data_IF_043817567700
#
_entry.id   IF_043817567700
#
_cell.length_a   1.000
_cell.length_b   1.000
_cell.length_c   1.000
_cell.angle_alpha   90.00
_cell.angle_beta   90.00
_cell.angle_gamma   90.00
#
_symmetry.space_group_name_H-M   'P 1'
#
loop_
_entity.id
_entity.type
_entity.pdbx_description
1 polymer ?
#
# COMPACT_ATOMS: atom_id res chain seq x y z
N UNK A 1 14.93 -6.52 19.21
CA UNK A 1 16.24 -5.71 18.65
C UNK A 1 17.58 -5.86 19.88
N UNK A 2 18.30 -5.65 19.14
CA UNK A 2 20.09 -5.78 19.58
C UNK A 2 21.03 -4.68 19.26
N UNK A 3 21.18 -4.34 20.36
CA UNK A 3 22.81 -3.71 19.85
C UNK A 3 23.97 -4.16 19.75
N UNK A 4 24.35 -4.28 18.67
CA UNK A 4 25.56 -4.44 18.63
C UNK A 4 26.88 -3.79 17.30
N UNK A 5 27.80 -3.95 17.86
CA UNK A 5 29.12 -2.88 17.12
C UNK A 5 28.85 -1.32 16.37
N UNK A 6 27.68 -0.78 17.47
CA UNK A 6 27.33 0.48 17.54
C UNK A 6 26.37 0.33 16.11
N UNK A 7 25.20 -0.30 16.11
CA UNK A 7 24.09 -1.18 15.00
C UNK A 7 23.34 -1.23 15.96
N UNK A 8 22.05 -1.64 15.13
CA UNK A 8 20.87 -1.97 15.33
C UNK A 8 20.58 -3.15 14.64
N UNK A 9 20.28 -4.08 15.31
CA UNK A 9 20.16 -5.55 14.65
C UNK A 9 18.13 -6.26 15.00
N UNK A 10 18.08 -6.45 13.97
CA UNK A 10 17.06 -7.45 14.86
C UNK A 10 17.21 -8.69 14.41
N UNK A 11 16.98 -9.52 15.55
CA UNK A 11 17.70 -11.18 15.42
C UNK A 11 16.23 -11.96 15.51
N UNK A 12 16.56 -13.20 14.54
CA UNK A 12 14.95 -13.82 14.72
C UNK A 12 15.50 -15.15 14.97
N UNK A 13 15.10 -16.24 15.52
CA UNK A 13 15.27 -17.37 16.12
C UNK A 13 14.35 -18.59 15.48
N UNK A 14 14.84 -19.31 14.08
CA UNK A 14 13.58 -20.21 13.93
C UNK A 14 14.33 -21.62 13.94
N UNK A 15 13.41 -22.40 14.41
CA UNK A 15 13.32 -24.02 14.63
C UNK A 15 14.28 -24.83 13.86
N UNK A 16 13.85 -24.13 12.47
CA UNK A 16 14.57 -25.47 11.32
C UNK A 16 15.86 -24.69 10.66
N UNK A 17 15.75 -23.32 10.74
CA UNK A 17 16.59 -22.31 9.86
C UNK A 17 18.11 -21.91 10.79
N UNK A 18 17.62 -21.90 12.42
CA UNK A 18 18.84 -21.17 13.15
C UNK A 18 18.02 -19.77 14.10
N UNK A 19 19.27 -19.04 14.07
CA UNK A 19 19.17 -17.65 14.57
C UNK A 19 19.90 -16.94 13.15
N UNK A 20 18.76 -16.05 12.91
CA UNK A 20 18.68 -14.83 11.46
C UNK A 20 19.47 -13.15 12.43
N UNK A 21 19.75 -12.65 11.53
CA UNK A 21 20.04 -11.56 11.94
C UNK A 21 19.73 -10.34 10.81
N UNK A 22 19.49 -9.41 10.79
CA UNK A 22 19.07 -8.21 10.00
C UNK A 22 19.80 -6.66 10.63
N UNK A 23 20.16 -5.94 9.49
CA UNK A 23 20.32 -4.52 9.84
C UNK A 23 18.90 -3.62 10.06
N UNK A 24 18.67 -3.17 10.81
CA UNK A 24 17.85 -2.34 11.37
C UNK A 24 18.36 -0.76 11.30
N UNK A 25 18.90 -0.37 11.88
CA UNK A 25 19.41 1.44 12.02
C UNK A 25 21.00 1.07 12.00
N UNK A 26 22.29 2.08 10.88
CA UNK A 26 23.30 2.22 11.38
C UNK A 26 23.62 3.03 12.34
N UNK A 27 22.78 3.73 12.96
CA UNK A 27 23.08 4.86 13.82
C UNK A 27 21.66 4.69 15.01
N UNK A 28 22.20 3.65 16.02
CA UNK A 28 21.41 3.55 17.10
C UNK A 28 21.10 5.24 17.75
N UNK A 29 21.31 6.15 17.79
CA UNK A 29 21.08 7.26 18.44
C UNK A 29 20.03 7.93 17.77
N UNK A 30 19.42 7.89 16.20
CA UNK A 30 18.51 7.82 15.78
C UNK A 30 17.48 7.04 15.59
N UNK A 31 17.71 5.44 15.56
CA UNK A 31 16.88 4.56 15.89
C UNK A 31 16.05 4.76 17.19
N UNK A 32 16.80 4.82 18.22
CA UNK A 32 16.11 5.35 19.64
C UNK A 32 15.25 6.41 19.48
N UNK A 33 15.94 8.02 18.81
CA UNK A 33 14.69 9.10 18.64
C UNK A 33 13.73 8.79 17.86
N UNK A 34 13.57 7.98 16.90
CA UNK A 34 12.75 7.75 16.02
C UNK A 34 11.37 6.82 16.88
N UNK A 35 11.94 5.76 17.56
CA UNK A 35 11.17 5.02 18.45
C UNK A 35 10.43 5.55 19.71
N UNK A 36 11.08 6.49 20.30
CA UNK A 36 10.35 7.38 21.03
C UNK A 36 9.67 9.00 21.04
N UNK A 37 9.18 8.74 19.72
CA UNK A 37 8.21 9.92 18.82
C UNK A 37 6.99 9.20 19.68
N UNK A 38 5.94 10.16 20.11
CA UNK A 38 4.80 10.06 20.84
C UNK A 38 3.93 9.88 19.26
N UNK A 39 3.32 8.61 19.85
CA UNK A 39 2.39 7.87 18.71
C UNK A 39 1.11 8.20 19.29
N UNK A 40 0.13 8.94 18.65
CA UNK A 40 -1.47 9.20 19.09
C UNK A 40 -1.98 7.37 19.41
N UNK A 41 -2.45 7.40 20.63
CA UNK A 41 -2.78 6.30 20.78
C UNK A 41 -3.94 6.56 20.97
N UNK A 42 -4.93 5.53 19.84
CA UNK A 42 -6.30 5.59 19.98
C UNK A 42 -6.96 3.94 20.04
N UNK A 43 -6.91 3.42 21.51
CA UNK A 43 -6.96 2.21 21.43
C UNK A 43 -8.61 1.83 20.19
N UNK A 44 -8.50 0.71 20.11
CA UNK A 44 -9.68 -0.01 19.71
C UNK A 44 -10.64 0.14 20.31
N UNK A 45 -11.94 0.34 19.83
CA UNK A 45 -13.35 0.47 20.95
C UNK A 45 -14.04 -1.07 20.98
N UNK A 46 -13.63 -1.50 19.96
CA UNK A 46 -14.40 -3.12 19.77
C UNK A 46 -13.41 -3.86 20.05
N UNK A 47 -13.35 -5.17 20.59
CA UNK A 47 -12.45 -6.39 20.99
C UNK A 47 -13.29 -7.14 20.39
N UNK A 48 -12.43 -7.81 18.77
CA UNK A 48 -12.80 -8.78 18.20
C UNK A 48 -12.26 -9.74 18.46
N UNK A 49 -11.17 -10.05 19.44
CA UNK A 49 -10.36 -11.61 19.72
C UNK A 49 -10.85 -11.89 21.18
N UNK A 50 -12.32 -11.77 21.63
CA UNK A 50 -12.86 -12.42 22.28
C UNK A 50 -12.10 -13.70 22.94
N UNK A 51 -11.58 -14.09 23.96
CA UNK A 51 -10.85 -15.24 24.03
C UNK A 51 -9.40 -15.80 23.37
N UNK A 52 -9.00 -15.24 22.69
CA UNK A 52 -7.51 -15.35 22.37
C UNK A 52 -6.64 -15.58 23.35
N UNK A 53 -6.38 -16.93 23.75
CA UNK A 53 -5.52 -17.26 24.89
C UNK A 53 -4.27 -17.57 23.99
N UNK A 54 -2.97 -16.53 24.48
CA UNK A 54 -1.51 -16.20 24.26
C UNK A 54 -1.11 -14.76 24.24
N UNK A 55 0.20 -14.78 24.18
CA UNK A 55 1.06 -13.71 24.67
C UNK A 55 1.33 -13.01 22.60
N UNK A 56 0.78 -11.56 22.98
CA UNK A 56 1.46 -10.53 21.88
C UNK A 56 2.66 -11.18 21.18
N UNK A 57 3.32 -11.21 20.61
CA UNK A 57 2.15 -10.54 19.27
C UNK A 57 1.63 -12.05 18.58
N UNK A 58 1.38 -13.43 19.10
CA UNK A 58 1.09 -14.56 18.23
C UNK A 58 -0.07 -15.10 18.33
N UNK A 59 -0.79 -13.91 18.95
CA UNK A 59 -2.55 -14.03 19.14
C UNK A 59 -3.43 -12.64 18.53
N UNK A 60 -1.96 -11.87 17.68
CA UNK A 60 -2.50 -10.73 17.54
C UNK A 60 -3.62 -10.20 16.85
N UNK A 61 -4.56 -9.51 17.41
CA UNK A 61 -5.69 -8.96 16.95
C UNK A 61 -6.16 -7.42 17.49
N UNK A 62 -7.57 -7.08 17.35
CA UNK A 62 -7.55 -5.98 18.36
C UNK A 62 -8.38 -6.21 20.13
N UNK A 63 -7.43 -7.11 20.60
CA UNK A 63 -7.47 -6.98 21.97
C UNK A 63 -7.10 -5.76 23.11
N UNK A 64 -7.89 -5.80 24.29
CA UNK A 64 -7.46 -4.89 25.71
C UNK A 64 -6.27 -4.27 25.60
N UNK A 65 -5.82 -4.71 24.82
CA UNK A 65 -4.23 -4.71 25.18
C UNK A 65 -3.68 -4.01 23.81
N UNK A 66 -4.03 -4.12 22.89
CA UNK A 66 -3.92 -3.61 21.58
C UNK A 66 -3.89 -2.00 21.84
N UNK A 67 -2.96 -1.41 22.06
CA UNK A 67 -2.98 0.31 22.09
C UNK A 67 -3.27 1.62 21.16
N UNK A 68 -2.96 0.73 19.92
CA UNK A 68 -3.24 1.60 18.36
C UNK A 68 -4.01 0.97 17.50
N UNK A 69 -4.79 1.89 16.80
CA UNK A 69 -5.97 1.51 16.07
C UNK A 69 -5.25 2.09 14.51
N UNK A 70 -5.43 0.89 13.26
CA UNK A 70 -5.35 1.75 12.05
C UNK A 70 -5.86 2.79 11.56
N UNK A 71 -5.14 3.25 11.12
CA UNK A 71 -5.48 4.72 10.07
C UNK A 71 -6.09 4.51 8.76
N UNK A 72 -5.25 3.51 8.60
CA UNK A 72 -6.19 2.77 6.66
C UNK A 72 -6.24 1.83 6.65
N UNK A 73 -6.96 1.12 5.80
CA UNK A 73 -7.25 -0.45 5.83
C UNK A 73 -6.93 -0.99 4.63
N UNK A 74 -6.41 -2.02 4.33
CA UNK A 74 -5.88 -2.36 3.36
C UNK A 74 -6.92 -3.58 2.43
N UNK A 75 -7.93 -3.48 1.80
CA UNK A 75 -8.71 -4.96 1.01
C UNK A 75 -8.20 -4.84 -0.20
N UNK A 76 -7.41 -6.41 0.21
CA UNK A 76 -7.50 -7.31 -1.06
C UNK A 76 -8.74 -7.45 -1.81
N UNK A 77 -9.03 -7.08 -3.05
CA UNK A 77 -10.10 -7.58 -4.23
C UNK A 77 -10.43 -8.32 -4.67
N UNK A 78 -8.52 -8.92 -5.06
CA UNK A 78 -8.78 -9.52 -6.52
C UNK A 78 -7.07 -10.54 -6.34
N UNK A 79 -7.10 -11.15 -6.38
CA UNK A 79 -5.91 -11.86 -6.70
C UNK A 79 -5.15 -11.70 -7.87
N UNK A 80 -5.80 -11.28 -8.77
CA UNK A 80 -5.72 -11.62 -10.19
C UNK A 80 -4.74 -10.24 -10.77
N UNK A 81 -3.40 -10.15 -11.38
CA UNK A 81 -2.95 -9.00 -12.11
C UNK A 81 -2.38 -9.30 -13.25
N UNK A 82 -2.37 -7.81 -14.28
CA UNK A 82 -2.16 -7.69 -15.17
C UNK A 82 -0.25 -7.79 -15.86
N UNK A 83 0.54 -8.14 -14.64
CA UNK A 83 1.75 -7.69 -14.35
C UNK A 83 2.45 -8.65 -13.99
N UNK A 84 3.49 -8.90 -14.20
CA UNK A 84 4.31 -10.39 -14.02
C UNK A 84 6.05 -9.95 -12.94
N UNK A 85 5.69 -8.92 -12.09
CA UNK A 85 6.68 -8.62 -11.39
C UNK A 85 7.99 -9.56 -10.54
N UNK A 86 8.89 -9.16 -10.60
CA UNK A 86 10.07 -10.35 -9.93
C UNK A 86 9.82 -10.14 -8.85
N UNK A 87 9.74 -8.68 -8.35
CA UNK A 87 9.45 -7.90 -6.52
C UNK A 87 8.18 -8.24 -6.23
N UNK A 88 6.99 -9.02 -6.56
CA UNK A 88 5.79 -9.30 -6.08
C UNK A 88 5.93 -10.22 -4.87
N UNK A 89 5.61 -9.63 -3.70
CA UNK A 89 5.29 -10.18 -2.79
C UNK A 89 4.35 -11.24 -3.03
N UNK A 90 3.19 -10.49 -3.39
CA UNK A 90 1.78 -11.45 -3.51
C UNK A 90 1.81 -12.70 -4.55
N UNK A 91 2.94 -12.74 -5.21
CA UNK A 91 3.06 -13.79 -6.50
C UNK A 91 1.72 -14.00 -7.30
N UNK A 92 0.53 -12.20 -7.54
CA UNK A 92 -0.83 -12.51 -8.21
C UNK A 92 -0.05 -12.94 -9.95
N UNK A 93 -1.01 -13.64 -10.07
CA UNK A 93 -1.09 -14.04 -11.67
C UNK A 93 -2.16 -13.36 -11.99
N UNK A 94 -2.54 -14.01 -13.43
CA UNK A 94 -3.43 -13.41 -14.21
C UNK A 94 -5.02 -14.02 -14.22
N UNK A 95 -4.71 -15.40 -13.69
CA UNK A 95 -5.69 -16.73 -12.98
C UNK A 95 -6.28 -16.56 -11.57
N UNK A 96 -5.84 -15.55 -10.99
CA UNK A 96 -6.21 -15.21 -9.79
C UNK A 96 -7.70 -15.17 -9.16
N UNK A 97 -8.73 -15.23 -8.02
CA UNK A 97 -9.76 -15.24 -7.91
C UNK A 97 -10.30 -13.38 -7.90
N UNK A 98 -11.21 -13.23 -7.90
CA UNK A 98 -12.10 -11.98 -7.38
C UNK A 98 -13.14 -12.34 -6.09
N UNK A 99 -12.47 -11.42 -4.70
CA UNK A 99 -13.14 -11.07 -3.71
C UNK A 99 -14.65 -10.84 -4.13
N UNK A 100 -15.97 -12.02 -3.56
CA UNK A 100 -17.23 -11.52 -3.92
C UNK A 100 -17.72 -9.60 -3.16
N UNK A 101 -18.59 -9.46 -4.03
CA UNK A 101 -19.02 -8.35 -3.62
C UNK A 101 -19.37 -8.49 -2.26
N UNK A 102 -20.16 -9.18 -2.40
CA UNK A 102 -20.99 -9.59 -0.71
C UNK A 102 -19.78 -9.42 0.45
N UNK A 103 -18.34 -10.08 -0.07
CA UNK A 103 -17.81 -10.50 1.27
C UNK A 103 -17.35 -8.95 1.50
N UNK A 104 -16.94 -8.15 0.01
CA UNK A 104 -16.45 -6.48 0.29
C UNK A 104 -17.14 -5.88 1.23
N UNK A 105 -18.69 -5.79 1.04
CA UNK A 105 -19.65 -5.69 1.96
C UNK A 105 -19.52 -5.63 3.36
N UNK A 106 -19.77 -6.77 3.28
CA UNK A 106 -19.29 -7.46 4.76
C UNK A 106 -17.97 -6.75 5.61
N UNK A 107 -17.30 -6.68 4.49
CA UNK A 107 -15.63 -6.20 5.60
C UNK A 107 -15.85 -4.66 5.42
N UNK A 108 -16.84 -4.11 4.71
CA UNK A 108 -16.83 -2.52 4.94
C UNK A 108 -17.74 -2.31 6.14
N UNK A 109 -19.07 -3.33 6.39
CA UNK A 109 -19.58 -3.06 7.47
C UNK A 109 -19.18 -3.61 9.05
N UNK A 110 -18.16 -4.50 8.92
CA UNK A 110 -17.48 -4.70 9.92
C UNK A 110 -16.57 -3.46 10.39
N UNK A 111 -15.76 -2.43 8.96
CA UNK A 111 -14.85 -1.84 9.62
C UNK A 111 -15.66 -0.21 9.85
N UNK A 112 -17.18 -0.28 9.91
CA UNK A 112 -17.85 0.92 10.69
C UNK A 112 -18.21 0.40 12.21
N UNK A 113 -18.33 -0.84 12.21
CA UNK A 113 -18.38 -1.53 13.33
C UNK A 113 -17.42 -1.05 14.65
N UNK A 114 -16.23 -1.43 13.68
CA UNK A 114 -14.67 -1.27 14.60
C UNK A 114 -14.50 0.47 14.61
N UNK A 115 -14.97 1.10 13.92
CA UNK A 115 -14.60 2.88 13.76
C UNK A 115 -15.50 3.70 14.19
N UNK A 116 -16.34 3.16 15.32
CA UNK A 116 -17.98 4.18 15.82
C UNK A 116 -17.60 5.55 15.95
N UNK A 117 -15.86 6.44 16.20
CA UNK A 117 -15.56 7.64 16.75
C UNK A 117 -14.12 7.67 15.09
N UNK A 118 -13.73 7.31 14.34
CA UNK A 118 -13.34 7.17 13.62
C UNK A 118 -13.21 6.63 12.14
N UNK A 119 -13.73 7.49 11.01
CA UNK A 119 -13.21 6.54 9.93
C UNK A 119 -12.04 5.99 9.74
N UNK A 120 -11.94 4.78 9.12
CA UNK A 120 -10.73 4.26 8.11
C UNK A 120 -10.54 5.16 7.38
N UNK A 121 -9.39 5.07 6.81
CA UNK A 121 -9.09 5.12 5.03
C UNK A 121 -8.73 4.18 4.64
N UNK A 122 -9.84 3.95 3.46
CA UNK A 122 -10.01 2.21 2.42
C UNK A 122 -9.15 2.57 2.15
N UNK A 123 -7.74 1.40 1.42
CA UNK A 123 -7.22 1.54 0.28
C UNK A 123 -7.77 0.05 -0.14
N UNK A 124 -7.52 -0.23 -1.22
CA UNK A 124 -8.11 -1.37 -2.27
C UNK A 124 -6.59 -1.29 -2.71
N UNK A 125 -7.02 -2.76 -2.85
CA UNK A 125 -5.44 -3.43 -3.08
C UNK A 125 -5.77 -4.68 -4.11
N UNK A 126 -4.45 -5.89 -4.08
CA UNK A 126 -4.94 -7.51 -4.31
C UNK A 126 -3.94 -7.30 -5.19
N UNK A 127 -3.74 -8.35 -6.69
CA UNK A 127 -2.67 -8.19 -7.09
C UNK A 127 -2.75 -7.42 -8.06
N UNK A 128 -3.87 -6.61 -8.92
CA UNK A 128 -4.01 -5.10 -8.93
C UNK A 128 -6.15 -4.63 -9.62
N UNK A 129 -6.38 -3.88 -8.36
CA UNK A 129 -7.49 -3.79 -8.90
C UNK A 129 -8.15 -3.74 -9.33
N UNK A 130 -7.97 -2.53 -10.72
CA UNK A 130 -8.18 -1.62 -12.42
C UNK A 130 -8.35 -3.16 -12.99
N UNK A 131 -8.43 -4.71 -12.96
CA UNK A 131 -8.47 -5.71 -13.56
C UNK A 131 -9.00 -5.62 -13.69
N UNK A 132 -10.30 -5.23 -12.80
CA UNK A 132 -11.70 -5.66 -12.04
C UNK A 132 -12.40 -4.59 -12.98
N UNK A 133 -13.73 -5.01 -13.68
CA UNK A 133 -14.77 -4.61 -14.50
C UNK A 133 -16.11 -3.20 -13.07
N UNK A 134 -15.84 -4.17 -12.31
CA UNK A 134 -16.82 -3.70 -11.12
C UNK A 134 -16.13 -3.01 -9.97
N UNK A 135 -14.83 -2.36 -10.24
CA UNK A 135 -14.44 -2.02 -9.00
C UNK A 135 -14.77 -0.46 -8.48
N UNK A 136 -15.72 -0.03 -9.81
CA UNK A 136 -16.01 1.33 -9.24
C UNK A 136 -17.55 1.39 -8.65
N UNK A 137 -18.13 -0.24 -8.79
CA UNK A 137 -19.18 -0.09 -8.02
C UNK A 137 -18.49 -0.78 -6.29
N UNK A 138 -17.57 -1.13 -6.11
CA UNK A 138 -17.20 -1.45 -5.08
C UNK A 138 -16.79 -0.23 -4.15
N UNK A 139 -16.22 0.77 -5.14
CA UNK A 139 -15.69 2.22 -4.74
C UNK A 139 -16.96 2.64 -4.29
N UNK A 140 -17.99 2.87 -5.06
CA UNK A 140 -19.35 3.08 -4.51
C UNK A 140 -20.29 3.10 -3.11
N UNK A 141 -19.65 1.43 -3.07
CA UNK A 141 -20.57 1.17 -2.27
C UNK A 141 -19.78 0.88 -0.91
N UNK A 142 -18.46 1.42 -1.01
CA UNK A 142 -17.40 2.36 0.47
C UNK A 142 -18.31 3.55 0.43
N UNK A 143 -18.27 4.17 -0.32
CA UNK A 143 -19.04 5.65 -0.53
C UNK A 143 -20.25 6.08 0.28
N UNK A 144 -21.41 5.22 -0.36
CA UNK A 144 -22.72 5.27 0.67
C UNK A 144 -22.73 4.76 1.64
N UNK A 145 -21.59 3.98 2.02
CA UNK A 145 -21.10 3.64 3.36
C UNK A 145 -20.72 4.20 4.45
N UNK A 146 -20.40 5.65 3.74
CA UNK A 146 -20.18 6.86 4.45
C UNK A 146 -18.18 6.88 4.71
N UNK A 147 -17.39 5.71 4.20
CA UNK A 147 -15.65 6.19 3.87
C UNK A 147 -15.64 7.08 3.36
N UNK A 148 -15.06 8.44 3.65
CA UNK A 148 -14.98 9.27 3.21
C UNK A 148 -13.18 9.56 2.10
N UNK A 149 -12.48 8.39 2.82
CA UNK A 149 -11.34 8.45 2.03
C UNK A 149 -11.36 6.95 1.40
N UNK A 150 -11.29 6.85 0.20
CA UNK A 150 -11.05 5.69 -0.66
C UNK A 150 -9.79 5.70 -1.83
N UNK A 151 -8.38 5.11 -1.44
CA UNK A 151 -7.43 5.07 -2.38
C UNK A 151 -7.61 3.65 -3.09
N UNK A 152 -6.45 3.71 -4.23
CA UNK A 152 -6.61 2.16 -5.14
C UNK A 152 -4.59 2.53 -5.19
N UNK A 153 -4.29 1.41 -5.03
CA UNK A 153 -3.20 0.48 -5.32
C UNK A 153 -3.26 0.11 -6.48
N UNK A 154 -2.52 0.39 -7.41
CA UNK A 154 -2.15 0.42 -8.80
C UNK A 154 -1.34 0.24 -9.57
N UNK A 155 -1.05 -0.12 -10.20
CA UNK A 155 0.18 -0.26 -11.63
C UNK A 155 0.01 0.50 -12.66
N UNK A 156 -2.05 1.34 -13.14
CA UNK A 156 -1.49 2.68 -13.55
C UNK A 156 -2.20 2.08 -15.38
N UNK A 157 -1.88 0.54 -15.70
CA UNK A 157 -1.91 0.34 -17.04
C UNK A 157 -3.41 0.40 -17.14
N UNK A 158 -4.18 0.34 -16.81
CA UNK A 158 -5.83 0.71 -17.34
C UNK A 158 -6.03 1.83 -17.23
N UNK A 159 -5.46 2.65 -16.10
CA UNK A 159 -5.64 4.03 -16.18
C UNK A 159 -4.80 4.86 -17.58
N UNK A 160 -4.02 4.37 -17.83
CA UNK A 160 -2.79 4.85 -19.33
C UNK A 160 -3.92 4.31 -20.64
N UNK A 161 -4.13 3.28 -20.78
CA UNK A 161 -4.93 2.90 -22.35
C UNK A 161 -6.75 3.27 -22.49
N UNK A 162 -7.65 2.74 -21.28
CA UNK A 162 -9.03 2.99 -21.45
C UNK A 162 -9.12 4.58 -21.16
N UNK A 163 -9.10 5.03 -22.34
CA UNK A 163 -9.75 6.55 -22.44
C UNK A 163 -10.82 6.68 -21.05
N UNK A 164 -10.94 8.02 -20.54
CA UNK A 164 -12.31 8.25 -19.50
C UNK A 164 -12.08 7.41 -18.40
N UNK A 165 -11.23 6.29 -18.03
CA UNK A 165 -11.26 5.24 -17.12
C UNK A 165 -10.90 6.44 -15.53
N UNK A 166 -10.12 7.05 -15.88
CA UNK A 166 -9.53 8.13 -14.36
C UNK A 166 -10.68 8.77 -14.12
N UNK A 167 -11.58 9.43 -14.70
CA UNK A 167 -12.67 10.29 -14.58
C UNK A 167 -13.60 8.82 -14.29
N UNK A 168 -14.33 7.77 -14.54
CA UNK A 168 -14.78 6.88 -13.98
C UNK A 168 -14.37 6.71 -12.76
N UNK A 169 -13.29 6.55 -11.98
CA UNK A 169 -12.70 5.95 -11.08
C UNK A 169 -13.13 7.73 -9.83
N UNK A 170 -12.99 8.74 -10.78
CA UNK A 170 -13.00 10.18 -9.80
C UNK A 170 -14.71 10.34 -9.67
N UNK A 171 -15.51 9.78 -10.47
CA UNK A 171 -16.61 10.02 -10.48
C UNK A 171 -17.12 8.69 -9.55
N UNK A 172 -16.37 7.44 -9.31
CA UNK A 172 -16.87 6.70 -8.29
C UNK A 172 -16.71 7.34 -7.02
N UNK A 173 -16.25 8.25 -6.41
CA UNK A 173 -15.58 8.41 -5.40
C UNK A 173 -13.82 8.36 -5.11
N UNK A 174 -12.98 8.17 -5.74
CA UNK A 174 -11.61 7.64 -5.62
C UNK A 174 -10.92 8.92 -5.13
N UNK A 175 -10.52 8.64 -3.71
CA UNK A 175 -9.93 10.19 -3.25
C UNK A 175 -8.42 10.41 -3.70
N UNK A 176 -7.81 9.45 -4.04
CA UNK A 176 -6.12 9.28 -4.82
C UNK A 176 -6.29 8.17 -5.16
N UNK A 177 -4.93 8.28 -6.33
CA UNK A 177 -4.49 7.20 -7.21
C UNK A 177 -2.96 6.77 -6.35
N UNK A 178 -3.16 5.62 -5.78
CA UNK A 178 -1.52 5.05 -5.34
C UNK A 178 -1.18 4.66 -6.59
N UNK A 179 0.22 5.49 -7.05
CA UNK A 179 0.40 4.92 -8.56
C UNK A 179 1.55 3.90 -8.33
N UNK A 180 1.84 2.64 -8.71
CA UNK A 180 3.16 2.21 -8.65
C UNK A 180 4.37 2.93 -9.53
N UNK A 181 5.34 3.61 -8.92
CA UNK A 181 6.17 4.21 -9.62
C UNK A 181 7.31 4.44 -9.14
N UNK A 182 8.36 3.31 -10.39
CA UNK A 182 9.67 2.98 -9.47
C UNK A 182 11.07 3.95 -9.54
N UNK A 183 10.70 4.53 -10.89
CA UNK A 183 11.57 5.27 -11.22
C UNK A 183 10.98 6.08 -12.88
N UNK A 184 12.36 7.00 -13.28
CA UNK A 184 11.69 8.10 -14.66
C UNK A 184 12.96 7.58 -15.79
N UNK A 185 13.48 5.89 -15.74
CA UNK A 185 13.90 5.53 -16.98
C UNK A 185 13.29 4.09 -17.10
N UNK A 186 13.27 3.67 -18.33
CA UNK A 186 12.42 1.98 -18.73
C UNK A 186 13.75 1.12 -17.93
N UNK A 187 14.89 1.80 -17.90
CA UNK A 187 15.90 0.86 -17.73
C UNK A 187 15.89 0.22 -16.26
N UNK A 188 14.92 0.65 -15.37
CA UNK A 188 14.55 1.10 -13.93
C UNK A 188 13.73 0.17 -14.28
N UNK A 189 12.46 -0.16 -14.60
CA UNK A 189 11.47 -0.87 -14.80
C UNK A 189 11.48 -2.39 -15.45
N UNK A 190 12.38 -2.05 -16.86
CA UNK A 190 13.11 -3.36 -16.95
C UNK A 190 13.65 -4.52 -15.88
N UNK A 191 14.34 -4.05 -14.94
CA UNK A 191 15.35 -4.24 -13.91
C UNK A 191 13.58 -4.84 -12.97
N UNK A 192 12.80 -3.79 -12.61
CA UNK A 192 11.61 -3.90 -11.84
C UNK A 192 10.67 -4.85 -11.96
N UNK A 193 10.27 -5.08 -13.32
CA UNK A 193 9.15 -4.86 -13.49
C UNK A 193 8.86 -6.08 -15.19
N UNK A 194 10.13 -6.51 -15.65
CA UNK A 194 10.27 -6.66 -16.80
C UNK A 194 9.58 -6.20 -17.82
N UNK A 195 9.47 -4.68 -17.80
CA UNK A 195 8.80 -4.19 -18.97
C UNK A 195 9.03 -2.83 -19.10
N UNK A 196 9.32 -1.89 -19.99
CA UNK A 196 9.61 -0.72 -20.30
C UNK A 196 8.19 0.26 -19.90
N UNK A 197 8.18 0.46 -19.09
CA UNK A 197 6.92 1.17 -18.27
C UNK A 197 6.59 2.35 -18.38
N UNK A 198 7.61 3.33 -18.27
CA UNK A 198 8.05 5.00 -18.23
C UNK A 198 6.35 5.19 -18.90
N UNK A 199 6.26 5.45 -20.17
CA UNK A 199 5.66 6.17 -20.93
C UNK A 199 3.82 5.65 -20.52
N UNK A 200 4.10 4.46 -19.90
CA UNK A 200 2.49 3.74 -19.13
C UNK A 200 2.31 4.98 -17.83
N UNK A 201 3.07 5.04 -17.18
CA UNK A 201 2.46 5.64 -16.03
C UNK A 201 2.78 7.30 -16.04
N UNK A 202 2.96 7.85 -17.25
CA UNK A 202 3.34 9.09 -17.67
C UNK A 202 1.99 8.98 -18.46
N UNK A 203 1.44 8.23 -19.37
CA UNK A 203 0.39 8.47 -19.57
C UNK A 203 -0.86 8.23 -18.61
N UNK A 204 -0.77 7.30 -17.59
CA UNK A 204 -1.54 7.23 -16.15
C UNK A 204 -1.72 8.52 -15.52
N UNK A 205 -0.50 9.15 -15.32
CA UNK A 205 -1.04 10.22 -14.62
C UNK A 205 -1.24 11.33 -15.72
N UNK A 206 -1.28 11.36 -17.08
CA UNK A 206 -1.79 12.70 -17.51
C UNK A 206 -3.34 12.26 -17.45
N UNK A 207 -3.53 11.15 -17.34
CA UNK A 207 -5.35 10.76 -17.47
C UNK A 207 -5.66 11.35 -15.97
N UNK A 208 -5.15 11.02 -15.05
CA UNK A 208 -5.42 11.41 -13.90
C UNK A 208 -5.76 12.68 -13.83
N UNK A 209 -4.45 13.63 -14.25
CA UNK A 209 -4.33 15.24 -14.32
C UNK A 209 -5.56 15.63 -14.97
N UNK A 210 -5.88 15.33 -16.14
CA UNK A 210 -7.16 15.32 -16.84
C UNK A 210 -8.71 15.20 -16.13
N UNK A 211 -8.78 13.89 -15.57
CA UNK A 211 -9.67 13.64 -14.42
C UNK A 211 -10.06 14.26 -13.43
N UNK A 212 -8.81 15.56 -12.30
CA UNK A 212 -8.79 15.79 -11.57
C UNK A 212 -8.77 15.14 -10.54
N UNK A 213 -7.99 14.02 -10.51
CA UNK A 213 -8.05 12.90 -9.95
C UNK A 213 -6.11 13.29 -9.24
N UNK A 214 -6.40 13.07 -7.88
CA UNK A 214 -4.94 13.19 -7.50
C UNK A 214 -4.28 11.85 -7.22
N UNK A 215 -2.59 11.78 -7.29
CA UNK A 215 -1.83 10.75 -7.58
C UNK A 215 -0.81 10.98 -6.63
N UNK A 216 -0.46 10.02 -5.74
CA UNK A 216 0.82 9.33 -4.67
C UNK A 216 1.66 8.39 -5.80
N UNK A 217 2.83 8.73 -5.75
CA UNK A 217 3.76 8.25 -5.62
C UNK A 217 4.19 6.90 -5.14
N UNK A 218 4.45 5.94 -5.79
CA UNK A 218 4.97 4.26 -4.71
C UNK A 218 5.42 3.81 -5.62
N UNK A 219 6.89 4.07 -5.37
CA UNK A 219 8.18 3.35 -5.64
C UNK A 219 8.62 2.53 -4.87
N UNK A 220 9.05 1.07 -5.35
CA UNK A 220 9.49 0.03 -4.78
C UNK A 220 10.99 0.04 -4.63
N UNK A 221 11.60 1.08 -3.55
CA UNK A 221 13.23 1.10 -3.64
C UNK A 221 14.21 -0.03 -2.91
N UNK A 222 14.83 -0.34 -4.18
CA UNK A 222 15.84 -1.55 -4.41
C UNK A 222 17.13 -1.06 -4.41
N UNK A 223 17.75 -1.06 -3.81
CA UNK A 223 19.80 -1.53 -3.71
C UNK A 223 19.90 -1.92 -5.27
N UNK A 224 20.87 -0.85 -5.41
CA UNK A 224 21.57 -0.95 -6.86
C UNK A 224 20.33 -1.39 -8.15
N UNK A 225 19.13 -1.09 -7.78
CA UNK A 225 18.26 -1.01 -8.81
C UNK A 225 17.50 0.53 -8.96
N UNK A 226 17.10 1.14 -8.29
CA UNK A 226 16.76 2.85 -8.17
C UNK A 226 16.79 3.69 -7.33
N UNK A 227 17.92 2.96 -5.98
CA UNK A 227 18.43 3.84 -4.92
C UNK A 227 19.07 5.26 -5.40
N UNK A 228 19.27 5.35 -6.44
CA UNK A 228 20.21 6.65 -6.83
C UNK A 228 19.26 7.33 -7.83
N UNK A 229 18.39 6.82 -7.93
CA UNK A 229 17.32 7.71 -8.59
C UNK A 229 16.03 8.28 -8.14
N UNK A 230 16.32 8.33 -7.01
CA UNK A 230 15.18 8.90 -5.63
C UNK A 230 15.25 10.19 -6.02
N UNK A 231 16.51 11.63 -6.36
CA UNK A 231 16.69 12.66 -6.62
C UNK A 231 16.07 13.02 -7.50
N UNK A 232 15.93 12.04 -8.34
CA UNK A 232 15.02 12.34 -10.19
C UNK A 232 13.52 12.31 -9.54
N UNK A 233 12.76 11.40 -9.12
CA UNK A 233 12.01 11.30 -8.62
C UNK A 233 11.28 12.03 -8.14
N UNK A 234 11.86 12.48 -7.13
CA UNK A 234 11.60 14.23 -5.91
C UNK A 234 11.77 14.99 -7.76
N UNK A 235 12.24 15.45 -7.92
CA UNK A 235 12.38 16.28 -9.24
C UNK A 235 10.93 16.32 -10.03
N UNK A 236 10.99 15.12 -10.13
CA UNK A 236 9.73 14.41 -10.71
C UNK A 236 8.60 15.05 -10.71
N UNK A 237 8.00 14.61 -8.72
CA UNK A 237 7.00 14.87 -8.31
C UNK A 237 7.23 16.10 -8.10
N UNK A 238 8.17 17.48 -8.15
CA UNK A 238 7.82 18.49 -7.98
C UNK A 238 7.43 19.71 -8.86
N UNK A 239 8.15 19.08 -10.38
CA UNK A 239 7.69 19.41 -11.86
C UNK A 239 5.87 19.15 -11.93
N UNK A 240 5.47 18.04 -11.10
CA UNK A 240 3.85 17.58 -11.48
C UNK A 240 3.15 17.81 -10.65
N UNK A 241 3.32 18.68 -9.33
CA UNK A 241 3.37 18.65 -8.36
C UNK A 241 1.27 19.42 -7.91
N UNK A 242 0.92 19.60 -9.78
CA UNK A 242 -0.58 19.87 -10.15
C UNK A 242 -1.79 18.45 -9.72
N UNK A 243 -0.66 17.39 -9.74
CA UNK A 243 -1.78 16.08 -10.05
C UNK A 243 -0.84 15.04 -8.95
N UNK A 244 0.37 15.08 -8.64
CA UNK A 244 1.25 14.93 -7.96
C UNK A 244 1.30 15.07 -6.45
N UNK A 245 0.81 14.28 -5.43
CA UNK A 245 0.17 15.03 -4.12
C UNK A 245 1.15 14.70 -3.30
N UNK A 246 2.15 13.57 -3.26
CA UNK A 246 3.30 13.00 -2.21
C UNK A 246 3.95 11.64 -3.02
N UNK A 247 4.68 11.29 -2.63
CA UNK A 247 5.56 10.37 -2.85
C UNK A 247 5.67 9.22 -1.33
N UNK A 248 5.27 7.88 -1.74
CA UNK A 248 5.40 7.28 -0.30
C UNK A 248 6.59 5.94 -0.80
N UNK A 249 7.45 5.96 -0.29
CA UNK A 249 8.91 5.04 -0.92
C UNK A 249 8.75 3.94 0.07
N UNK A 250 8.59 3.10 -0.73
CA UNK A 250 8.49 1.33 0.02
C UNK A 250 9.68 1.00 -0.51
N UNK A 251 10.86 0.49 0.89
CA UNK A 251 11.58 -0.58 0.90
C UNK A 251 11.25 -1.90 0.61
N UNK A 252 11.91 -2.55 -0.62
CA UNK A 252 11.73 -4.07 -0.85
C UNK A 252 12.15 -4.93 0.23
N UNK A 253 11.17 -5.79 0.85
CA UNK A 253 11.24 -6.99 2.19
C UNK A 253 10.94 -7.66 1.19
N UNK A 254 12.22 -8.86 1.98
CA UNK A 254 11.87 -10.10 1.31
C UNK A 254 11.12 -11.09 2.84
N UNK A 255 10.80 -11.78 2.15
CA UNK A 255 9.90 -12.75 2.96
C UNK A 255 10.76 -14.14 2.98
#
# INVERSE_FOLDING_TARGET
YVLEAGKVLIRKKCPEHGEVSALVARNPQDYIRWTKHPVVNIPPKVNITKGAEGECPLHCGTCENHLQTACCVLIDVTDRCNQHCPYCFAKAEDAGNDMPLSEIERKYDLLLELGEEREFNIQLSGGEPTVRDDLPEIIRMGRDKGFEYIQINTNGRRIAEEKGYAKKLKDAGVSVIYLQFDGTTDEIYMQMRNEPLLHTKLSAIENCRRAGLPVTLVPTVVKNSNLDNIGEMMRFLIANRDVVKGIHFQPVSFF
#
